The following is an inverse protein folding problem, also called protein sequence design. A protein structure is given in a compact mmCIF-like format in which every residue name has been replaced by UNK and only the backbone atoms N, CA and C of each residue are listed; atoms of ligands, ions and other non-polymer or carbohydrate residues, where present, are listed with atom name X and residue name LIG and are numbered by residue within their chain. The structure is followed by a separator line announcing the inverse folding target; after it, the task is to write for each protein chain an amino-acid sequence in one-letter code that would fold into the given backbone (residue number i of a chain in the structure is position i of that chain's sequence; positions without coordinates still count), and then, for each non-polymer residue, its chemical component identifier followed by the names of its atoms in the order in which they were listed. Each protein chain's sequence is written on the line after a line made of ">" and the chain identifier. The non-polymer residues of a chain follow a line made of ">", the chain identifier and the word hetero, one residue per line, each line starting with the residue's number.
data_IF_143823290192
#
_entry.id   IF_143823290192
#
_cell.length_a   1.000
_cell.length_b   1.000
_cell.length_c   1.000
_cell.angle_alpha   90.00
_cell.angle_beta   90.00
_cell.angle_gamma   90.00
#
_symmetry.space_group_name_H-M   'P 1'
#
loop_
_entity.id
_entity.type
_entity.pdbx_description
1 polymer ?
#
# COMPACT_ATOMS: atom_id res chain seq x y z
N UNK A 1 33.89 88.49 27.49
CA UNK A 1 34.26 87.57 26.39
C UNK A 1 35.07 86.32 26.44
N UNK A 2 34.27 85.44 27.04
CA UNK A 2 34.46 84.25 27.14
C UNK A 2 34.89 83.18 26.48
N UNK A 3 35.76 82.84 26.06
CA UNK A 3 36.00 81.26 25.05
C UNK A 3 35.23 80.14 25.64
N UNK A 4 35.15 79.09 24.74
CA UNK A 4 34.58 78.29 25.83
C UNK A 4 36.06 77.09 25.23
N UNK A 5 36.05 76.32 25.74
CA UNK A 5 36.99 75.13 25.87
C UNK A 5 36.80 73.85 25.28
N UNK A 6 37.83 73.26 24.03
CA UNK A 6 37.56 72.67 23.15
C UNK A 6 37.68 70.77 23.50
N UNK A 7 36.79 70.30 24.24
CA UNK A 7 36.74 69.13 24.85
C UNK A 7 37.42 67.98 23.45
N UNK A 8 38.83 67.56 24.26
CA UNK A 8 39.23 66.30 23.27
C UNK A 8 38.22 65.14 23.88
N UNK A 9 38.01 64.49 22.84
CA UNK A 9 37.06 63.18 22.47
C UNK A 9 38.25 62.09 22.02
N UNK A 10 38.90 61.43 23.36
CA UNK A 10 39.24 59.89 22.94
C UNK A 10 38.16 59.37 22.22
N UNK A 11 38.76 58.62 21.18
CA UNK A 11 38.50 57.54 20.08
C UNK A 11 38.16 56.42 20.94
N UNK A 12 37.19 55.94 20.64
CA UNK A 12 36.37 54.33 21.12
C UNK A 12 37.40 53.42 21.05
N UNK A 13 37.44 52.43 21.72
CA UNK A 13 38.24 50.89 22.15
C UNK A 13 37.83 50.50 20.99
N UNK A 14 38.94 49.75 19.81
CA UNK A 14 38.56 48.89 18.96
C UNK A 14 38.10 47.86 19.10
N UNK A 15 36.70 47.42 19.27
CA UNK A 15 36.32 46.23 19.44
C UNK A 15 37.24 44.87 18.80
N UNK A 16 37.50 44.30 19.80
CA UNK A 16 38.69 43.27 20.33
C UNK A 16 38.34 41.81 19.23
N UNK A 17 38.58 41.47 18.11
CA UNK A 17 37.48 40.92 17.32
C UNK A 17 37.43 38.94 17.78
N UNK A 18 36.31 38.97 17.55
CA UNK A 18 36.46 37.57 18.16
C UNK A 18 37.12 36.44 17.46
N UNK A 19 37.77 35.33 18.14
CA UNK A 19 38.23 34.79 17.25
C UNK A 19 36.61 33.71 16.88
N UNK A 20 37.07 33.73 15.70
CA UNK A 20 36.40 33.06 14.93
C UNK A 20 36.83 31.42 15.05
N UNK A 21 35.95 30.46 16.21
CA UNK A 21 35.87 29.12 16.57
C UNK A 21 35.53 28.53 15.21
N UNK A 22 36.09 28.87 14.25
CA UNK A 22 35.92 27.42 13.25
C UNK A 22 35.37 26.26 14.09
N UNK A 23 34.56 24.74 14.36
CA UNK A 23 34.43 24.25 14.84
C UNK A 23 35.87 23.33 14.26
N UNK A 24 36.35 22.62 15.15
CA UNK A 24 37.98 22.10 14.98
C UNK A 24 37.23 20.59 14.45
N UNK A 25 36.49 20.06 13.68
CA UNK A 25 35.89 18.49 13.45
C UNK A 25 37.49 17.91 13.93
N UNK A 26 36.81 17.18 15.19
CA UNK A 26 38.33 16.14 15.56
C UNK A 26 38.11 14.58 14.13
N UNK A 27 38.80 14.41 14.29
CA UNK A 27 39.55 13.68 13.08
C UNK A 27 38.23 12.48 12.77
N UNK A 28 37.73 11.60 14.05
CA UNK A 28 36.96 11.26 14.75
C UNK A 28 35.36 11.18 14.20
N UNK A 29 34.93 12.41 14.30
CA UNK A 29 34.03 13.43 13.37
C UNK A 29 34.09 13.38 12.35
N UNK A 30 35.20 13.67 10.90
CA UNK A 30 35.04 13.72 10.04
C UNK A 30 34.91 12.55 9.51
N UNK A 31 35.66 11.53 9.94
CA UNK A 31 35.36 9.90 9.54
C UNK A 31 34.20 9.51 9.48
N UNK A 32 33.05 10.06 10.90
CA UNK A 32 32.15 9.30 11.51
C UNK A 32 30.91 10.14 9.74
N UNK A 33 31.20 11.30 9.79
CA UNK A 33 30.21 12.24 8.43
C UNK A 33 30.34 11.65 7.24
N UNK A 34 31.58 11.21 6.96
CA UNK A 34 32.53 10.75 5.54
C UNK A 34 31.41 9.15 5.52
N UNK A 35 31.26 8.87 6.53
CA UNK A 35 30.14 7.04 6.52
C UNK A 35 28.75 7.41 6.17
N UNK A 36 28.97 8.49 7.07
CA UNK A 36 27.14 8.65 6.92
C UNK A 36 26.93 9.02 6.10
N UNK A 37 27.36 10.20 5.10
CA UNK A 37 27.56 11.09 3.93
C UNK A 37 27.32 9.88 2.63
N UNK A 38 28.47 8.97 2.97
CA UNK A 38 29.00 7.99 1.60
C UNK A 38 28.45 6.69 1.97
N UNK A 39 27.75 6.17 3.01
CA UNK A 39 27.11 4.94 3.03
C UNK A 39 25.73 5.22 3.40
N UNK A 40 25.79 6.08 4.61
CA UNK A 40 23.76 5.76 5.15
C UNK A 40 23.26 6.05 4.02
N UNK A 41 23.66 7.19 3.76
CA UNK A 41 22.28 8.19 3.02
C UNK A 41 22.16 7.69 1.84
N UNK A 42 22.77 7.21 1.16
CA UNK A 42 23.01 6.50 -0.24
C UNK A 42 21.98 5.26 -0.16
N UNK A 43 22.25 4.65 0.46
CA UNK A 43 21.65 3.30 0.75
C UNK A 43 20.18 4.04 1.50
N UNK A 44 19.77 4.72 2.56
CA UNK A 44 18.98 5.17 2.60
C UNK A 44 17.80 5.84 1.89
N UNK A 45 18.13 6.88 0.74
CA UNK A 45 17.72 7.55 -0.46
C UNK A 45 17.32 6.36 -1.34
N UNK A 46 18.18 4.48 -1.69
CA UNK A 46 17.91 3.61 -2.90
C UNK A 46 16.46 3.26 -1.54
N UNK A 47 16.61 2.95 -0.37
CA UNK A 47 15.86 2.06 0.40
C UNK A 47 14.05 3.07 -0.25
N UNK A 48 13.90 4.00 0.56
CA UNK A 48 12.87 5.19 -0.17
C UNK A 48 12.30 5.16 -1.52
N UNK A 49 13.31 4.58 -2.38
CA UNK A 49 13.22 4.95 -3.56
C UNK A 49 12.18 3.36 -4.17
N UNK A 50 13.13 2.86 -3.61
CA UNK A 50 12.17 1.37 -3.62
C UNK A 50 11.22 1.14 -3.29
N UNK A 51 11.09 1.44 -1.88
CA UNK A 51 9.38 1.94 -1.46
C UNK A 51 8.31 2.36 -2.34
N UNK A 52 8.56 3.26 -2.91
CA UNK A 52 7.69 4.26 -3.87
C UNK A 52 7.66 3.61 -4.81
N UNK A 53 8.53 3.13 -5.44
CA UNK A 53 8.56 2.32 -7.02
C UNK A 53 7.72 1.31 -7.15
N UNK A 54 8.41 0.49 -5.75
CA UNK A 54 7.32 -0.93 -5.30
C UNK A 54 5.90 -0.58 -5.16
N UNK A 55 5.39 0.55 -4.36
CA UNK A 55 4.02 0.47 -4.74
C UNK A 55 3.13 1.04 -5.51
N UNK A 56 4.10 1.47 -6.42
CA UNK A 56 3.53 2.38 -8.18
C UNK A 56 3.64 0.49 -8.90
N UNK A 57 3.99 0.21 -9.11
CA UNK A 57 4.22 -1.47 -9.81
C UNK A 57 3.52 -2.41 -8.93
N UNK A 58 3.27 -2.78 -8.08
CA UNK A 58 2.49 -3.83 -7.19
C UNK A 58 1.17 -3.35 -7.32
N UNK A 59 0.70 -2.23 -6.93
CA UNK A 59 -1.14 -1.69 -6.92
C UNK A 59 -1.38 -1.77 -8.30
N UNK A 60 -0.89 -1.65 -9.74
CA UNK A 60 -1.54 -2.09 -10.77
C UNK A 60 -1.82 -3.79 -11.30
N UNK A 61 -0.77 -4.35 -10.72
CA UNK A 61 -0.82 -5.54 -11.18
C UNK A 61 -1.54 -6.76 -10.04
N UNK A 62 -1.70 -6.35 -8.99
CA UNK A 62 -2.54 -6.34 -8.13
C UNK A 62 -4.00 -6.27 -8.12
N UNK A 63 -4.41 -5.59 -8.53
CA UNK A 63 -5.95 -4.91 -9.46
C UNK A 63 -6.01 -6.02 -11.02
N UNK A 64 -5.24 -6.01 -11.56
CA UNK A 64 -5.54 -6.77 -12.49
C UNK A 64 -5.75 -8.10 -12.23
N UNK A 65 -5.11 -8.89 -11.24
CA UNK A 65 -5.04 -10.37 -10.88
C UNK A 65 -6.57 -10.18 -10.08
N UNK A 66 -7.06 -9.19 -9.32
CA UNK A 66 -8.15 -9.52 -8.77
C UNK A 66 -9.18 -9.30 -9.86
N UNK A 67 -9.20 -8.83 -10.75
CA UNK A 67 -10.11 -8.49 -11.81
C UNK A 67 -9.83 -9.95 -12.67
N UNK A 68 -8.93 -10.28 -13.21
CA UNK A 68 -9.12 -11.87 -13.49
C UNK A 68 -9.47 -12.80 -12.60
N UNK A 69 -9.33 -12.59 -11.24
CA UNK A 69 -10.19 -13.77 -10.40
C UNK A 69 -11.61 -13.69 -10.58
N UNK A 70 -12.30 -11.99 -10.62
CA UNK A 70 -13.56 -11.76 -11.18
C UNK A 70 -14.36 -12.02 -11.98
N UNK A 71 -13.30 -11.72 -13.41
CA UNK A 71 -13.59 -12.92 -14.67
C UNK A 71 -14.24 -14.04 -14.55
N UNK A 72 -12.72 -14.93 -13.98
CA UNK A 72 -13.09 -16.41 -14.07
C UNK A 72 -13.80 -16.84 -13.47
N UNK A 73 -14.19 -16.48 -11.88
CA UNK A 73 -15.13 -16.70 -11.41
C UNK A 73 -16.63 -16.41 -11.51
N UNK A 74 -17.19 -15.42 -12.79
CA UNK A 74 -17.93 -14.93 -13.20
C UNK A 74 -18.33 -16.31 -13.87
N UNK A 75 -17.32 -16.65 -14.52
CA UNK A 75 -17.65 -17.03 -16.04
C UNK A 75 -18.09 -18.92 -15.58
N UNK A 76 -17.12 -18.81 -14.25
CA UNK A 76 -16.99 -20.62 -13.79
C UNK A 76 -18.93 -20.46 -13.07
N UNK A 77 -19.59 -19.83 -12.55
CA UNK A 77 -20.87 -19.47 -11.76
C UNK A 77 -21.87 -19.24 -13.14
N UNK A 78 -21.74 -18.81 -14.09
CA UNK A 78 -22.33 -18.54 -15.57
C UNK A 78 -23.50 -19.80 -15.46
N UNK A 79 -22.91 -21.05 -15.48
CA UNK A 79 -23.88 -22.24 -15.68
C UNK A 79 -24.95 -22.38 -14.55
N UNK A 80 -24.02 -22.26 -13.80
CA UNK A 80 -24.86 -22.50 -11.94
C UNK A 80 -26.11 -21.18 -11.92
N UNK A 81 -25.71 -20.22 -12.00
CA UNK A 81 -26.61 -19.34 -12.07
C UNK A 81 -27.77 -19.72 -12.85
N UNK A 82 -27.56 -19.57 -14.07
CA UNK A 82 -28.59 -20.18 -15.30
C UNK A 82 -29.55 -21.23 -14.96
N UNK A 83 -29.04 -22.46 -14.38
CA UNK A 83 -30.01 -23.02 -13.89
C UNK A 83 -30.49 -23.22 -12.65
N UNK A 84 -30.37 -21.91 -12.04
CA UNK A 84 -30.75 -21.63 -10.15
C UNK A 84 -30.32 -22.92 -9.86
N UNK A 85 -29.12 -23.52 -9.61
CA UNK A 85 -28.72 -25.22 -9.03
C UNK A 85 -27.65 -24.23 -7.81
N UNK A 86 -28.85 -23.62 -6.54
CA UNK A 86 -27.81 -23.71 -5.60
C UNK A 86 -26.79 -24.45 -5.03
N UNK A 87 -26.74 -25.57 -4.89
CA UNK A 87 -25.94 -26.74 -4.60
C UNK A 87 -24.62 -26.46 -5.43
N UNK A 88 -24.58 -26.50 -6.44
CA UNK A 88 -23.62 -26.35 -7.72
C UNK A 88 -23.11 -24.51 -7.15
N UNK A 89 -23.87 -23.39 -6.65
CA UNK A 89 -23.78 -22.34 -6.92
C UNK A 89 -22.29 -22.25 -5.01
N UNK A 90 -23.07 -23.21 -4.70
CA UNK A 90 -22.18 -22.97 -3.23
C UNK A 90 -21.25 -23.69 -3.23
N UNK A 91 -20.80 -25.11 -4.11
CA UNK A 91 -19.50 -25.68 -4.45
C UNK A 91 -18.55 -24.55 -5.04
N UNK A 92 -18.91 -23.76 -6.30
CA UNK A 92 -18.08 -23.34 -6.89
C UNK A 92 -17.49 -21.82 -6.06
N UNK A 93 -18.47 -20.97 -5.13
CA UNK A 93 -18.47 -20.25 -4.08
C UNK A 93 -17.48 -20.45 -3.30
N UNK A 94 -17.59 -22.31 -2.74
CA UNK A 94 -16.32 -22.32 -1.65
C UNK A 94 -15.15 -22.33 -2.11
N UNK A 95 -14.92 -23.11 -3.74
CA UNK A 95 -14.01 -23.05 -4.70
C UNK A 95 -13.20 -21.92 -5.09
N UNK A 96 -14.24 -20.85 -5.03
CA UNK A 96 -13.45 -19.27 -4.85
C UNK A 96 -12.67 -18.80 -3.54
N UNK A 97 -13.34 -19.11 -2.63
CA UNK A 97 -12.80 -18.81 -1.05
C UNK A 97 -11.61 -19.44 -0.73
N UNK A 98 -11.42 -20.13 -1.98
CA UNK A 98 -9.90 -21.09 -1.40
C UNK A 98 -8.60 -20.52 -1.91
N UNK A 99 -9.18 -19.60 -3.27
CA UNK A 99 -7.99 -18.43 -3.30
C UNK A 99 -7.89 -17.92 -2.19
N UNK A 100 -6.24 -17.50 -1.75
CA UNK A 100 -6.10 -16.98 -0.62
C UNK A 100 -6.13 -15.72 -0.47
N UNK A 101 -5.89 -14.99 -1.27
CA UNK A 101 -6.69 -13.53 -1.44
C UNK A 101 -7.99 -12.95 -1.52
N UNK A 102 -8.88 -13.89 -1.63
CA UNK A 102 -10.58 -14.00 -1.32
C UNK A 102 -11.06 -14.14 0.10
N UNK A 103 -11.60 -13.25 0.63
CA UNK A 103 -12.11 -13.62 2.34
C UNK A 103 -13.88 -13.70 1.97
N UNK A 104 -14.60 -12.97 0.92
CA UNK A 104 -15.28 -12.88 0.87
C UNK A 104 -16.37 -13.37 -0.52
N UNK A 105 -17.59 -14.38 -0.76
CA UNK A 105 -18.23 -14.38 -1.96
C UNK A 105 -19.55 -14.22 -1.80
N UNK A 106 -20.41 -12.91 -2.21
CA UNK A 106 -21.92 -12.39 -2.77
C UNK A 106 -22.08 -12.80 -3.89
N UNK A 107 -22.88 -13.83 -3.99
CA UNK A 107 -23.83 -13.91 -5.47
C UNK A 107 -25.30 -13.25 -5.21
N UNK A 108 -25.69 -12.34 -5.91
CA UNK A 108 -26.91 -11.46 -5.69
C UNK A 108 -27.39 -11.39 -6.79
N UNK A 109 -28.65 -11.31 -6.83
CA UNK A 109 -29.99 -10.99 -7.73
C UNK A 109 -29.78 -12.07 -8.88
N UNK A 110 -30.07 -13.15 -8.25
CA UNK A 110 -30.31 -14.53 -9.23
C UNK A 110 -31.71 -14.32 -9.79
N UNK A 111 -31.46 -14.13 -10.92
CA UNK A 111 -32.95 -13.74 -11.29
C UNK A 111 -33.61 -15.28 -11.92
N UNK A 112 -34.91 -15.63 -11.33
CA UNK A 112 -35.52 -16.66 -12.25
C UNK A 112 -35.75 -16.39 -13.41
N UNK A 113 -35.87 -16.57 -14.60
CA UNK A 113 -36.37 -16.48 -15.78
C UNK A 113 -37.81 -15.84 -15.61
N UNK A 114 -38.57 -14.96 -14.81
CA UNK A 114 -39.66 -14.52 -14.77
C UNK A 114 -39.82 -13.00 -14.75
N UNK A 115 -40.44 -12.50 -15.38
CA UNK A 115 -40.70 -10.86 -16.39
C UNK A 115 -40.86 -10.45 -14.63
N UNK A 116 -41.15 -10.59 -13.32
CA UNK A 116 -41.45 -10.01 -12.06
C UNK A 116 -39.69 -9.56 -11.51
N UNK A 117 -40.02 -7.80 -11.59
CA UNK A 117 -38.55 -8.02 -10.73
C UNK A 117 -38.50 -7.84 -9.49
N UNK A 118 -38.56 -9.52 -8.80
CA UNK A 118 -38.45 -9.17 -7.49
C UNK A 118 -36.75 -8.80 -7.61
N UNK A 119 -36.61 -7.76 -6.47
CA UNK A 119 -35.21 -7.60 -5.86
C UNK A 119 -34.87 -9.07 -4.99
N UNK A 120 -34.42 -10.13 -5.52
CA UNK A 120 -34.27 -11.32 -5.33
C UNK A 120 -33.47 -11.10 -3.82
N UNK A 121 -33.24 -12.05 -2.75
CA UNK A 121 -32.99 -12.19 -1.46
C UNK A 121 -31.34 -12.59 -1.97
N UNK A 122 -30.10 -12.18 -1.39
CA UNK A 122 -28.61 -12.70 -1.72
C UNK A 122 -29.19 -14.08 -1.72
N UNK A 123 -28.81 -14.69 -2.82
CA UNK A 123 -28.85 -16.00 -2.81
C UNK A 123 -27.95 -16.97 -1.99
N UNK A 124 -26.56 -16.20 -1.93
CA UNK A 124 -25.16 -17.22 -1.67
C UNK A 124 -24.68 -16.42 -0.86
N UNK A 125 -24.29 -16.20 0.48
CA UNK A 125 -23.12 -15.24 1.25
C UNK A 125 -22.65 -15.55 1.99
N UNK A 126 -21.04 -16.35 1.49
CA UNK A 126 -20.20 -16.41 2.34
C UNK A 126 -19.07 -15.57 2.32
N UNK A 127 -18.53 -15.13 3.96
CA UNK A 127 -17.76 -13.74 4.60
C UNK A 127 -17.09 -14.86 5.10
N UNK A 128 -15.58 -14.73 5.44
CA UNK A 128 -14.02 -15.28 6.20
C UNK A 128 -12.93 -14.58 6.48
N UNK A 129 -13.66 -12.91 6.27
CA UNK A 129 -12.84 -12.30 6.25
C UNK A 129 -12.58 -11.79 7.74
N UNK A 130 -11.05 -11.86 8.41
CA UNK A 130 -10.56 -11.80 10.10
C UNK A 130 -11.20 -10.12 10.21
N UNK A 131 -11.56 -10.12 10.99
CA UNK A 131 -12.20 -8.68 11.65
C UNK A 131 -11.30 -8.05 11.98
N UNK A 132 -11.15 -6.60 11.46
CA UNK A 132 -10.12 -5.21 11.30
C UNK A 132 -9.31 -5.09 9.95
N UNK A 133 -9.51 -5.83 9.66
CA UNK A 133 -8.51 -5.98 8.10
C UNK A 133 -9.19 -5.42 6.79
N UNK A 134 -8.09 -4.38 6.26
CA UNK A 134 -9.10 -3.33 4.76
C UNK A 134 -9.55 -4.22 3.86
N UNK A 135 -10.20 -4.28 3.58
CA UNK A 135 -11.37 -4.83 2.37
C UNK A 135 -11.57 -4.08 1.43
N UNK A 136 -10.78 -4.98 0.05
CA UNK A 136 -11.23 -4.55 -1.21
C UNK A 136 -12.44 -5.22 -2.30
N UNK A 137 -13.52 -4.46 -2.43
CA UNK A 137 -14.71 -5.23 -2.50
C UNK A 137 -14.77 -5.19 -4.49
N UNK A 138 -14.82 -5.85 -5.36
CA UNK A 138 -15.62 -5.84 -6.54
C UNK A 138 -16.38 -6.59 -6.45
N UNK A 139 -17.23 -6.43 -8.22
CA UNK A 139 -18.59 -6.68 -8.12
C UNK A 139 -18.20 -6.31 -10.12
N UNK A 140 -18.81 -7.86 -10.44
CA UNK A 140 -18.83 -7.83 -11.98
C UNK A 140 -20.45 -8.32 -11.99
N UNK A 141 -20.73 -7.81 -13.32
CA UNK A 141 -22.10 -9.07 -13.87
C UNK A 141 -21.57 -10.70 -14.32
N UNK A 142 -22.72 -11.43 -13.71
CA UNK A 142 -22.61 -12.85 -14.76
C UNK A 142 -23.66 -12.91 -15.61
N UNK A 143 -22.99 -13.90 -17.18
CA UNK A 143 -23.60 -13.17 -18.13
C UNK A 143 -24.09 -14.73 -18.49
N UNK A 144 -25.19 -14.52 -19.27
CA UNK A 144 -25.58 -16.31 -20.06
C UNK A 144 -25.92 -15.25 -21.67
N UNK A 145 -25.53 -15.89 -22.26
CA UNK A 145 -25.82 -15.45 -23.48
C UNK A 145 -26.20 -13.90 -23.65
N UNK A 146 -25.25 -12.96 -23.20
CA UNK A 146 -25.18 -11.47 -22.77
C UNK A 146 -26.60 -10.91 -21.73
N UNK A 147 -27.34 -11.88 -21.74
CA UNK A 147 -28.38 -11.48 -20.42
C UNK A 147 -27.46 -11.87 -19.02
N UNK A 148 -27.60 -10.85 -18.03
CA UNK A 148 -27.03 -10.57 -16.52
C UNK A 148 -28.09 -11.05 -16.02
N UNK A 149 -27.40 -12.81 -15.51
CA UNK A 149 -28.44 -13.88 -14.62
C UNK A 149 -28.13 -13.55 -12.81
N UNK A 150 -26.85 -12.76 -12.95
CA UNK A 150 -26.66 -12.73 -11.49
C UNK A 150 -25.45 -11.48 -11.12
N UNK A 151 -25.36 -11.43 -10.17
CA UNK A 151 -24.08 -10.40 -9.81
C UNK A 151 -23.12 -11.13 -8.82
N UNK A 152 -21.95 -10.28 -9.26
CA UNK A 152 -20.82 -11.58 -8.11
C UNK A 152 -20.10 -10.46 -8.07
N UNK A 153 -19.83 -10.39 -6.00
CA UNK A 153 -19.49 -9.31 -5.61
C UNK A 153 -18.41 -10.35 -4.85
N UNK A 154 -16.70 -9.70 -4.84
CA UNK A 154 -15.89 -10.80 -4.13
C UNK A 154 -15.15 -9.54 -3.19
N UNK A 155 -15.13 -9.68 -2.00
CA UNK A 155 -13.87 -9.02 -0.79
C UNK A 155 -12.77 -9.84 -0.67
N UNK A 156 -12.12 -9.20 -1.64
CA UNK A 156 -10.33 -9.12 -1.34
C UNK A 156 -10.02 -8.67 -0.02
N UNK A 157 -8.71 -9.44 0.62
CA UNK A 157 -8.09 -9.04 1.57
C UNK A 157 -6.95 -7.95 0.85
N UNK A 158 -7.20 -6.60 1.91
CA UNK A 158 -6.52 -5.42 1.66
C UNK A 158 -4.76 -5.43 2.15
N UNK A 159 -4.53 -6.25 2.75
CA UNK A 159 -3.50 -6.57 4.00
C UNK A 159 -2.43 -7.44 2.89
N UNK A 160 -2.71 -7.94 2.06
CA UNK A 160 -1.74 -8.78 0.94
C UNK A 160 -0.65 -7.90 1.07
N UNK A 161 -0.90 -6.88 0.75
CA UNK A 161 -0.04 -5.31 -0.04
C UNK A 161 1.17 -5.87 0.62
N UNK A 162 0.47 -5.28 1.97
CA UNK A 162 1.19 -4.51 3.00
C UNK A 162 1.94 -5.68 3.82
N UNK A 163 1.67 -6.82 3.82
CA UNK A 163 2.17 -8.43 4.37
C UNK A 163 3.01 -8.14 3.38
N UNK A 164 3.24 -8.35 2.02
CA UNK A 164 4.51 -8.60 0.62
C UNK A 164 5.51 -6.99 0.76
N UNK A 165 4.91 -6.26 1.27
CA UNK A 165 5.97 -5.03 1.68
C UNK A 165 6.57 -5.00 3.19
N UNK A 166 6.21 -5.50 3.63
CA UNK A 166 6.74 -5.79 5.29
C UNK A 166 7.64 -6.91 5.26
N UNK A 167 7.39 -8.23 4.50
CA UNK A 167 8.75 -8.90 4.02
C UNK A 167 9.95 -8.51 3.27
N UNK A 168 9.70 -7.57 2.41
CA UNK A 168 10.62 -7.24 1.72
C UNK A 168 11.42 -6.34 2.23
N UNK A 169 10.84 -6.09 3.08
CA UNK A 169 11.61 -4.81 4.19
C UNK A 169 12.15 -5.55 5.21
N UNK A 170 11.71 -6.54 5.53
CA UNK A 170 12.62 -6.97 6.57
C UNK A 170 14.11 -7.88 5.84
N UNK A 171 13.66 -8.42 4.61
CA UNK A 171 15.17 -9.07 3.74
C UNK A 171 16.22 -7.79 3.50
N UNK A 172 15.36 -6.73 3.48
CA UNK A 172 16.09 -5.06 2.95
C UNK A 172 16.66 -4.57 4.78
N UNK A 173 16.23 -4.68 5.22
CA UNK A 173 17.28 -3.91 6.52
C UNK A 173 17.94 -5.16 7.04
N UNK A 174 17.87 -6.53 7.11
CA UNK A 174 18.69 -7.41 7.08
C UNK A 174 19.69 -7.35 6.31
N UNK A 175 19.68 -7.28 4.79
CA UNK A 175 21.10 -7.11 4.02
C UNK A 175 22.24 -5.83 4.42
N UNK A 176 21.23 -4.69 4.98
CA UNK A 176 21.89 -3.38 5.02
C UNK A 176 22.67 -3.21 6.48
N UNK A 177 21.96 -4.41 7.57
CA UNK A 177 22.55 -4.39 8.36
C UNK A 177 23.76 -5.66 8.69
N UNK A 178 24.14 -6.31 8.01
CA UNK A 178 24.65 -7.24 7.57
C UNK A 178 25.81 -6.60 6.93
N UNK A 179 25.80 -6.04 6.11
CA UNK A 179 27.09 -4.43 5.23
C UNK A 179 27.29 -3.83 5.85
N UNK A 180 26.69 -3.02 7.19
CA UNK A 180 27.45 -2.37 8.25
C UNK A 180 28.05 -3.20 8.98
N UNK A 181 27.71 -4.00 9.64
CA UNK A 181 28.37 -5.04 10.42
C UNK A 181 30.15 -5.64 9.85
N UNK A 182 30.18 -6.20 8.37
CA UNK A 182 31.34 -6.37 7.92
C UNK A 182 32.65 -5.37 7.45
#
# INVERSE_FOLDING_TARGET
>A
MTAPALASQSPPPKAAGRPDRRPALSIRGMLLTAIVVGVVLPALMVLLLDQHLARRTLEPVVQNNRAAILAQSSVALTAAAWSLNLAVIEQVVERILQEPSVCGVDVLNLQPFTDQPTAGPKAVSRQQCPPGTSTVTLEGPVLHEGQQVARLRLVFDGTEIDRQLAERRRVMVTLVTVQVLV
#
